data_IF_533240334630
#
_entry.id   IF_533240334630
#
_cell.length_a   1.000
_cell.length_b   1.000
_cell.length_c   1.000
_cell.angle_alpha   90.00
_cell.angle_beta   90.00
_cell.angle_gamma   90.00
#
_symmetry.space_group_name_H-M   'P 1'
#
loop_
_entity.id
_entity.type
_entity.pdbx_description
1 polymer ?
#
# COMPACT_ATOMS: atom_id res chain seq x y z
N UNK A 1 -36.47 -39.32 -35.62
CA UNK A 1 -37.08 -38.23 -35.84
C UNK A 1 -37.63 -37.99 -34.43
N UNK A 2 -36.75 -36.66 -33.39
CA UNK A 2 -37.68 -36.20 -32.45
C UNK A 2 -36.68 -35.26 -32.26
N UNK A 3 -37.47 -33.70 -32.64
CA UNK A 3 -37.24 -32.50 -32.59
C UNK A 3 -36.75 -32.26 -30.93
N UNK A 4 -35.70 -31.70 -30.58
CA UNK A 4 -35.81 -31.18 -29.22
C UNK A 4 -35.27 -29.55 -29.30
N UNK A 5 -36.40 -28.91 -29.14
CA UNK A 5 -36.55 -27.69 -28.95
C UNK A 5 -36.09 -27.05 -27.65
N UNK A 6 -34.29 -26.44 -28.15
CA UNK A 6 -33.80 -25.79 -26.42
C UNK A 6 -34.40 -23.97 -26.81
N UNK A 7 -34.99 -23.78 -25.41
CA UNK A 7 -35.40 -22.33 -25.20
C UNK A 7 -34.54 -21.42 -24.57
N UNK A 8 -33.71 -21.00 -25.38
CA UNK A 8 -32.87 -20.31 -24.52
C UNK A 8 -33.38 -18.85 -23.97
N UNK A 9 -33.22 -19.08 -22.83
CA UNK A 9 -34.01 -17.63 -21.88
C UNK A 9 -32.77 -17.02 -21.54
N UNK A 10 -32.67 -15.94 -22.26
CA UNK A 10 -31.82 -14.31 -22.20
C UNK A 10 -32.22 -13.63 -20.89
N UNK A 11 -31.55 -13.81 -20.03
CA UNK A 11 -31.70 -13.50 -18.95
C UNK A 11 -30.56 -12.04 -18.72
N UNK A 12 -31.55 -10.34 -19.10
CA UNK A 12 -30.81 -9.31 -18.50
C UNK A 12 -30.61 -8.97 -17.48
N UNK A 13 -29.49 -9.09 -16.90
CA UNK A 13 -29.13 -8.38 -15.79
C UNK A 13 -28.74 -6.92 -16.21
N UNK A 14 -29.81 -6.11 -15.93
CA UNK A 14 -29.35 -4.83 -15.28
C UNK A 14 -28.67 -4.34 -14.34
N UNK A 15 -27.29 -3.87 -14.33
CA UNK A 15 -26.38 -3.39 -13.67
C UNK A 15 -26.45 -2.20 -13.42
N UNK A 16 -27.29 -1.90 -11.87
CA UNK A 16 -27.23 -0.71 -11.23
C UNK A 16 -25.95 0.11 -11.12
N UNK A 17 -25.29 1.02 -11.66
CA UNK A 17 -24.58 1.68 -11.03
C UNK A 17 -24.56 2.56 -9.97
N UNK A 18 -24.27 2.35 -8.75
CA UNK A 18 -24.93 2.89 -7.42
C UNK A 18 -23.59 4.24 -7.57
N UNK A 19 -23.84 5.36 -8.02
CA UNK A 19 -23.58 6.49 -7.41
C UNK A 19 -23.62 7.02 -6.60
N UNK A 20 -22.91 7.37 -5.39
CA UNK A 20 -23.15 7.14 -3.87
C UNK A 20 -22.70 9.42 -4.17
N UNK A 21 -24.00 9.63 -4.44
CA UNK A 21 -24.81 11.54 -4.32
C UNK A 21 -25.00 11.17 -2.45
N UNK A 22 -24.33 12.01 -1.54
CA UNK A 22 -24.23 12.52 -0.60
C UNK A 22 -25.78 13.54 -0.72
N UNK A 23 -26.91 13.43 -0.53
CA UNK A 23 -27.89 14.45 -0.09
C UNK A 23 -27.87 14.85 1.54
N UNK A 24 -27.70 16.21 2.00
CA UNK A 24 -27.70 16.40 3.06
C UNK A 24 -29.08 16.87 3.50
N UNK A 25 -29.93 16.43 4.54
CA UNK A 25 -30.78 16.83 5.64
C UNK A 25 -30.46 17.16 6.78
N UNK A 26 -30.46 18.04 7.36
CA UNK A 26 -30.33 18.72 8.24
C UNK A 26 -31.49 18.12 9.89
N UNK A 27 -31.04 17.82 10.62
CA UNK A 27 -31.42 17.62 12.22
C UNK A 27 -30.53 17.21 13.00
N UNK A 28 -30.11 18.49 13.60
CA UNK A 28 -29.93 18.33 15.55
C UNK A 28 -29.50 17.63 16.12
N UNK A 29 -28.06 17.94 16.12
CA UNK A 29 -27.60 17.80 17.84
C UNK A 29 -27.81 16.73 18.50
N UNK A 30 -26.67 15.61 18.64
CA UNK A 30 -25.85 15.54 19.78
C UNK A 30 -24.30 14.87 19.50
N UNK A 31 -23.45 15.99 20.06
CA UNK A 31 -22.09 16.24 19.74
C UNK A 31 -21.04 14.96 19.53
N UNK A 32 -20.82 14.47 18.05
CA UNK A 32 -19.98 13.71 17.94
C UNK A 32 -18.61 15.13 17.58
N UNK A 33 -17.64 14.95 18.51
CA UNK A 33 -16.19 15.70 18.47
C UNK A 33 -15.71 15.45 17.13
N UNK A 34 -15.83 15.97 16.28
CA UNK A 34 -14.98 15.73 14.73
C UNK A 34 -13.80 15.81 15.62
N UNK A 35 -12.84 14.39 15.44
CA UNK A 35 -11.38 14.47 15.11
C UNK A 35 -11.06 15.32 14.03
N UNK A 36 -10.48 16.15 15.05
CA UNK A 36 -9.47 17.68 14.46
C UNK A 36 -8.01 16.43 14.50
N UNK A 37 -7.48 16.31 12.90
CA UNK A 37 -6.82 15.68 12.28
C UNK A 37 -5.00 16.88 12.34
N UNK A 38 -4.87 16.61 13.45
CA UNK A 38 -3.52 17.72 13.59
C UNK A 38 -2.95 16.34 14.06
N UNK A 39 -1.87 15.52 12.76
CA UNK A 39 -0.80 14.73 13.48
C UNK A 39 -0.15 14.90 15.10
N UNK A 40 -0.52 14.68 15.93
CA UNK A 40 -0.11 15.09 17.77
C UNK A 40 1.51 14.51 16.97
N UNK A 41 2.56 15.16 16.89
CA UNK A 41 3.74 14.63 17.01
C UNK A 41 4.08 13.70 18.21
N UNK A 42 3.65 12.65 18.23
CA UNK A 42 4.06 11.82 19.49
C UNK A 42 5.29 11.84 19.83
N UNK A 43 6.10 12.44 18.76
CA UNK A 43 7.48 12.01 19.46
C UNK A 43 8.64 13.24 20.60
N UNK A 44 7.64 13.84 21.08
CA UNK A 44 7.94 15.17 22.14
C UNK A 44 8.04 14.48 23.48
N UNK A 45 6.90 13.01 23.57
CA UNK A 45 6.38 12.98 25.00
C UNK A 45 7.99 11.70 25.36
N UNK A 46 8.57 12.23 26.56
CA UNK A 46 9.65 11.28 27.23
C UNK A 46 8.95 10.14 27.29
N UNK A 47 9.45 8.85 26.47
CA UNK A 47 8.92 7.56 26.78
C UNK A 47 7.88 7.32 26.04
N UNK A 48 7.47 8.62 25.51
CA UNK A 48 6.51 7.62 24.00
C UNK A 48 6.75 6.37 23.24
N UNK A 49 5.97 5.47 23.02
CA UNK A 49 5.88 4.09 22.28
C UNK A 49 5.58 4.81 20.57
N UNK A 50 5.96 4.17 19.79
CA UNK A 50 5.44 4.53 18.42
C UNK A 50 3.37 3.92 18.59
N UNK A 51 3.30 4.43 17.45
CA UNK A 51 1.82 4.32 17.62
C UNK A 51 1.36 3.03 17.25
N UNK A 52 0.75 2.16 18.22
CA UNK A 52 0.22 0.74 18.85
C UNK A 52 -1.61 0.75 18.96
N UNK A 53 -2.09 -0.19 18.38
CA UNK A 53 -3.49 -1.08 18.29
C UNK A 53 -3.13 -2.52 18.50
N UNK A 54 -4.00 -2.46 19.22
CA UNK A 54 -4.40 -4.38 19.61
C UNK A 54 -6.11 -4.43 18.69
N UNK A 55 -5.65 -5.49 18.10
CA UNK A 55 -6.82 -5.91 17.60
C UNK A 55 -6.83 -7.53 17.57
N UNK A 56 -7.87 -8.42 18.01
CA UNK A 56 -7.73 -9.57 17.70
C UNK A 56 -7.05 -10.27 18.40
N UNK A 57 -6.38 -9.70 20.14
CA UNK A 57 -5.24 -10.24 20.51
C UNK A 57 -4.13 -9.67 20.49
N UNK A 58 -3.42 -9.60 19.04
CA UNK A 58 -2.30 -9.11 18.62
C UNK A 58 -2.15 -7.56 18.68
N UNK A 59 -0.98 -7.20 18.76
CA UNK A 59 -0.33 -5.86 18.58
C UNK A 59 0.23 -5.90 17.95
N UNK A 60 -0.68 -4.40 16.74
CA UNK A 60 0.13 -3.76 15.67
C UNK A 60 0.82 -2.36 15.96
N UNK A 61 1.90 -2.29 15.23
CA UNK A 61 2.88 -0.96 15.27
C UNK A 61 2.29 -0.13 14.02
N UNK A 62 2.58 0.97 14.11
CA UNK A 62 2.55 2.14 12.90
C UNK A 62 4.19 1.67 12.43
N UNK A 63 3.57 1.39 10.76
CA UNK A 63 4.58 1.10 10.01
C UNK A 63 5.38 2.65 9.04
N UNK A 64 4.19 3.62 9.18
CA UNK A 64 4.11 4.99 8.46
C UNK A 64 4.36 4.70 6.94
N UNK A 65 3.73 3.41 6.46
CA UNK A 65 3.46 3.59 5.30
C UNK A 65 2.06 3.59 4.58
N UNK A 66 1.85 3.99 3.77
CA UNK A 66 0.21 4.20 3.48
C UNK A 66 -0.21 2.82 2.23
N UNK A 67 -0.65 1.85 2.38
CA UNK A 67 -1.25 1.32 1.70
C UNK A 67 -2.09 1.33 0.59
N UNK A 68 -1.66 2.09 -0.53
CA UNK A 68 -2.60 2.48 -1.88
C UNK A 68 -3.50 1.57 -3.00
N UNK A 69 -3.06 0.19 -1.73
CA UNK A 69 -3.50 -0.80 -2.84
C UNK A 69 -5.16 -0.79 -2.48
N UNK A 70 -5.57 -0.34 -1.14
CA UNK A 70 -6.92 0.02 -0.93
C UNK A 70 -7.21 0.56 -1.32
N UNK A 71 -8.19 0.43 -2.04
CA UNK A 71 -9.09 1.52 -3.33
C UNK A 71 -10.50 1.06 -2.52
N UNK A 72 -11.39 0.11 -2.25
CA UNK A 72 -12.55 0.56 -1.28
C UNK A 72 -12.52 -0.57 -0.47
N UNK A 73 -12.61 -0.24 0.53
CA UNK A 73 -12.95 -1.48 2.09
C UNK A 73 -13.86 -1.31 2.84
N UNK A 74 -14.64 -2.31 3.27
CA UNK A 74 -15.49 -2.18 4.45
C UNK A 74 -14.55 -2.41 5.51
N UNK A 75 -14.48 -1.71 6.47
CA UNK A 75 -13.92 -1.73 7.65
C UNK A 75 -14.25 -2.90 8.37
N UNK A 76 -13.46 -3.40 9.28
CA UNK A 76 -13.59 -5.04 9.78
C UNK A 76 -13.83 -4.30 11.03
N UNK A 77 -13.76 -3.03 11.69
CA UNK A 77 -13.60 -2.67 12.83
C UNK A 77 -13.16 -1.22 13.18
N UNK A 78 -13.98 -0.40 14.79
CA UNK A 78 -13.15 0.47 15.03
C UNK A 78 -12.34 0.62 16.26
N UNK A 79 -11.49 1.34 16.17
CA UNK A 79 -10.71 1.65 17.41
C UNK A 79 -11.64 2.80 18.11
N UNK A 80 -11.64 1.32 19.68
CA UNK A 80 -12.81 2.29 20.63
C UNK A 80 -12.49 2.59 21.61
N UNK A 81 -11.25 2.51 22.50
CA UNK A 81 -10.42 2.76 23.27
C UNK A 81 -8.82 3.32 23.37
N UNK A 82 -8.81 4.02 24.07
CA UNK A 82 -7.11 4.71 23.89
C UNK A 82 -6.43 4.89 25.49
N UNK A 83 -4.78 4.40 25.50
CA UNK A 83 -4.42 4.48 27.18
C UNK A 83 -3.28 5.45 26.16
N UNK A 84 -2.93 6.17 27.34
CA UNK A 84 -1.49 6.75 27.39
C UNK A 84 -0.30 6.31 26.29
N UNK A 85 0.23 7.69 26.06
CA UNK A 85 1.30 6.99 24.74
C UNK A 85 2.21 6.49 24.86
N UNK A 86 2.82 6.51 26.58
CA UNK A 86 3.67 5.49 26.68
C UNK A 86 3.64 4.04 27.30
N UNK A 87 2.30 3.79 26.80
CA UNK A 87 1.91 2.34 27.02
C UNK A 87 1.20 1.67 26.33
N UNK A 88 1.30 0.09 25.92
CA UNK A 88 0.79 -0.85 24.89
C UNK A 88 -0.50 -1.11 25.28
N UNK A 89 -1.54 -1.11 24.42
CA UNK A 89 -2.38 -1.80 24.40
C UNK A 89 -2.42 -2.74 24.65
N UNK A 90 -3.72 -3.24 25.55
CA UNK A 90 -3.51 -4.36 26.55
C UNK A 90 -5.33 -5.18 26.07
N UNK A 91 -5.66 -4.31 25.30
CA UNK A 91 -7.65 -5.07 24.72
C UNK A 91 -7.79 -4.87 23.75
N UNK A 92 -8.98 -5.42 22.73
CA UNK A 92 -9.19 -5.66 21.10
C UNK A 92 -9.78 -4.24 20.88
N UNK A 93 -9.44 -3.49 19.88
CA UNK A 93 -9.82 -1.81 19.35
C UNK A 93 -9.37 -1.01 21.04
N UNK A 94 -8.27 -1.19 21.54
CA UNK A 94 -7.32 0.38 22.01
C UNK A 94 -6.35 0.07 20.98
N UNK A 95 -6.10 1.79 21.47
CA UNK A 95 -4.43 1.95 21.04
C UNK A 95 -4.49 3.07 21.93
N UNK A 96 -3.17 3.54 22.00
CA UNK A 96 -2.27 4.14 22.30
C UNK A 96 -1.92 5.80 21.36
N UNK A 97 -2.78 6.12 20.56
CA UNK A 97 -2.94 6.82 19.74
C UNK A 97 -4.15 8.10 19.56
N UNK A 98 -5.30 7.73 20.07
CA UNK A 98 -6.61 7.81 19.89
C UNK A 98 -8.18 6.65 19.64
N UNK A 99 -9.06 7.29 19.59
CA UNK A 99 -9.90 6.64 19.33
C UNK A 99 -10.73 7.29 17.64
N UNK A 100 -11.91 6.36 17.79
CA UNK A 100 -12.65 6.19 16.00
C UNK A 100 -11.99 6.46 14.86
N UNK A 101 -11.07 5.66 14.87
CA UNK A 101 -10.27 5.07 13.45
C UNK A 101 -10.56 4.02 13.30
N UNK A 102 -11.21 3.88 11.67
CA UNK A 102 -11.57 2.40 11.18
C UNK A 102 -10.24 1.88 10.82
N UNK A 103 -10.69 0.91 11.26
CA UNK A 103 -9.26 -0.48 10.50
C UNK A 103 -9.98 -1.53 9.50
N UNK A 104 -9.31 -2.11 8.70
CA UNK A 104 -9.00 -3.49 8.19
C UNK A 104 -7.91 -4.40 8.19
N UNK A 105 -8.44 -5.15 8.54
CA UNK A 105 -7.37 -6.54 8.41
C UNK A 105 -6.89 -6.80 6.82
N UNK A 106 -5.53 -6.67 6.88
CA UNK A 106 -4.65 -6.91 5.36
C UNK A 106 -4.32 -8.44 4.95
N UNK A 107 -3.29 -8.40 4.82
CA UNK A 107 -2.63 -10.01 5.35
C UNK A 107 -2.19 -10.28 6.15
N UNK A 108 -1.70 -11.83 6.20
CA UNK A 108 -1.43 -12.16 7.54
C UNK A 108 -0.20 -11.15 8.29
N UNK A 109 -0.81 -10.97 9.73
CA UNK A 109 0.43 -9.87 10.27
C UNK A 109 0.23 -8.53 9.98
N UNK A 110 -0.81 -7.83 8.90
CA UNK A 110 -0.79 -6.57 8.84
C UNK A 110 -2.30 -6.20 9.43
N UNK A 111 -2.49 -4.72 9.82
CA UNK A 111 -4.10 -4.11 9.67
C UNK A 111 -3.83 -2.70 8.56
N UNK A 112 -4.25 -2.08 8.07
CA UNK A 112 -4.57 -0.82 7.70
C UNK A 112 -5.19 -0.34 8.65
N UNK A 113 -5.01 0.90 9.02
CA UNK A 113 -5.38 1.42 10.20
C UNK A 113 -5.83 3.36 9.53
N UNK A 114 -7.46 3.48 9.35
CA UNK A 114 -7.50 4.87 8.44
C UNK A 114 -7.59 6.16 9.18
N UNK A 115 -6.47 6.88 8.90
CA UNK A 115 -6.23 8.13 8.97
C UNK A 115 -6.36 9.40 8.29
N UNK A 116 -7.20 10.07 8.59
CA UNK A 116 -7.79 10.77 7.47
C UNK A 116 -8.34 10.42 6.06
N UNK A 117 -7.66 10.49 5.10
CA UNK A 117 -8.17 9.68 3.65
C UNK A 117 -7.53 8.63 3.42
N UNK A 118 -6.66 8.59 4.30
CA UNK A 118 -5.49 7.37 4.11
C UNK A 118 -5.45 6.01 4.91
N UNK A 119 -5.25 5.29 4.57
CA UNK A 119 -4.78 3.64 4.93
C UNK A 119 -3.74 3.62 5.53
N UNK A 120 -3.19 3.31 6.45
CA UNK A 120 -1.76 3.63 7.43
C UNK A 120 -2.07 1.99 7.20
N UNK A 121 -0.54 1.56 7.06
CA UNK A 121 -0.23 0.40 7.17
C UNK A 121 0.63 -0.24 8.79
N UNK A 122 -0.11 -1.09 9.75
CA UNK A 122 0.30 -1.45 11.14
C UNK A 122 1.05 -3.10 10.54
N UNK A 123 2.14 -3.36 11.01
CA UNK A 123 2.54 -4.39 11.53
C UNK A 123 2.15 -5.01 12.53
N UNK A 124 2.21 -6.26 13.22
CA UNK A 124 2.19 -7.07 14.27
C UNK A 124 3.52 -6.99 14.50
N UNK A 125 3.93 -6.81 16.05
CA UNK A 125 4.81 -6.66 16.48
C UNK A 125 5.26 -8.15 16.62
N UNK A 126 5.07 -9.22 16.77
CA UNK A 126 5.70 -9.97 17.00
C UNK A 126 6.20 -10.60 15.38
N UNK A 127 5.92 -9.81 14.36
CA UNK A 127 6.81 -10.44 12.89
C UNK A 127 8.20 -10.07 13.11
N UNK A 128 8.98 -10.86 12.52
CA UNK A 128 10.60 -10.78 12.31
C UNK A 128 10.23 -10.37 11.36
N UNK A 129 9.89 -9.14 10.05
CA UNK A 129 10.00 -8.93 8.87
C UNK A 129 10.00 -7.43 8.79
N UNK A 130 11.10 -7.18 7.98
CA UNK A 130 11.46 -5.94 7.76
C UNK A 130 10.44 -5.67 6.45
N UNK A 131 9.80 -6.72 5.36
CA UNK A 131 9.50 -6.77 4.25
C UNK A 131 8.14 -5.93 4.19
N UNK A 132 7.62 -5.21 3.11
CA UNK A 132 6.31 -4.87 2.94
C UNK A 132 5.48 -5.66 2.10
N UNK A 133 4.36 -5.79 2.64
CA UNK A 133 3.34 -6.55 2.24
C UNK A 133 3.22 -6.60 0.70
N UNK A 134 2.74 -7.64 -0.13
CA UNK A 134 2.28 -7.69 -1.34
C UNK A 134 1.22 -6.16 -2.37
N UNK A 135 1.85 -5.43 -3.04
CA UNK A 135 0.68 -4.53 -3.63
C UNK A 135 0.69 -3.21 -2.80
N UNK A 136 2.15 -3.21 -1.72
CA UNK A 136 1.87 -2.17 -0.84
C UNK A 136 2.91 -1.03 -1.30
N UNK A 137 4.07 -1.11 -1.50
CA UNK A 137 5.23 -0.29 -2.08
C UNK A 137 4.78 -0.19 -3.44
N UNK A 138 5.23 1.07 -3.77
CA UNK A 138 5.62 1.12 -5.29
C UNK A 138 6.08 2.31 -5.90
N UNK A 139 6.33 2.30 -7.15
CA UNK A 139 6.67 3.29 -8.08
C UNK A 139 6.74 3.57 -9.69
N UNK A 140 6.50 4.38 -9.99
CA UNK A 140 6.62 4.95 -11.41
C UNK A 140 8.38 4.83 -11.77
N UNK A 141 8.51 3.78 -13.14
CA UNK A 141 9.47 4.11 -13.80
C UNK A 141 9.06 4.17 -15.38
N UNK A 142 10.46 4.71 -15.93
CA UNK A 142 10.83 4.54 -17.33
C UNK A 142 11.32 3.28 -17.61
N UNK A 143 10.81 2.33 -18.73
CA UNK A 143 11.61 1.54 -18.52
C UNK A 143 12.74 1.74 -19.88
N UNK A 144 13.87 1.61 -19.66
CA UNK A 144 15.59 2.28 -20.71
C UNK A 144 15.73 1.49 -21.82
N UNK A 145 15.86 -0.37 -21.27
CA UNK A 145 16.16 -1.48 -21.85
C UNK A 145 15.05 -2.90 -21.48
N UNK A 146 14.87 -3.47 -22.42
CA UNK A 146 14.07 -4.96 -21.96
C UNK A 146 14.73 -6.14 -22.53
N UNK A 147 14.92 -7.38 -21.27
CA UNK A 147 15.59 -7.83 -21.07
C UNK A 147 14.97 -9.35 -21.31
N UNK A 148 15.10 -10.12 -21.61
CA UNK A 148 14.21 -11.81 -21.56
C UNK A 148 13.88 -12.28 -19.81
N UNK A 149 15.08 -11.40 -19.05
CA UNK A 149 15.26 -11.92 -17.77
C UNK A 149 15.34 -10.80 -16.46
N UNK A 150 15.07 -9.52 -17.36
CA UNK A 150 15.55 -8.06 -16.94
C UNK A 150 14.60 -7.05 -17.24
N UNK A 151 13.99 -6.04 -16.92
CA UNK A 151 14.22 -4.75 -17.63
C UNK A 151 14.85 -3.22 -16.52
N UNK A 152 15.87 -2.98 -17.39
CA UNK A 152 15.75 -1.69 -16.79
C UNK A 152 15.22 -0.51 -17.14
N UNK A 153 15.42 0.46 -15.83
CA UNK A 153 14.30 1.33 -15.56
C UNK A 153 14.92 2.81 -14.73
N UNK A 154 14.72 3.30 -14.87
CA UNK A 154 14.62 5.00 -14.34
C UNK A 154 13.52 5.41 -13.93
N UNK A 155 13.90 5.76 -12.74
CA UNK A 155 12.75 6.15 -11.53
C UNK A 155 12.18 7.41 -12.36
N UNK A 156 11.04 7.76 -12.47
CA UNK A 156 10.75 8.94 -12.64
C UNK A 156 9.12 9.23 -11.21
N UNK A 157 8.65 8.68 -10.49
CA UNK A 157 7.83 8.88 -9.67
C UNK A 157 7.45 7.61 -8.10
N UNK A 158 8.41 8.27 -7.25
CA UNK A 158 7.95 7.96 -5.58
C UNK A 158 7.23 8.34 -5.27
N UNK A 159 5.90 7.73 -4.80
CA UNK A 159 5.07 7.83 -3.63
C UNK A 159 5.79 8.80 -3.04
N UNK A 160 5.21 10.18 -2.10
CA UNK A 160 5.72 10.37 -0.71
C UNK A 160 6.70 9.42 0.55
N UNK A 161 5.48 8.49 0.96
CA UNK A 161 5.09 7.58 1.52
C UNK A 161 6.55 6.75 1.45
N UNK A 162 6.89 6.28 0.05
CA UNK A 162 7.81 5.23 0.28
C UNK A 162 9.07 6.21 -0.14
N UNK A 163 9.32 7.24 -0.61
CA UNK A 163 10.21 8.29 -0.65
C UNK A 163 11.66 7.69 0.11
N UNK A 164 11.70 7.37 1.34
CA UNK A 164 12.94 6.91 2.78
C UNK A 164 12.95 5.21 1.88
N UNK A 165 12.65 4.40 1.43
CA UNK A 165 13.04 3.19 0.61
C UNK A 165 14.30 3.92 -0.05
N UNK A 166 14.12 4.59 -1.19
CA UNK A 166 15.25 5.22 -1.92
C UNK A 166 16.02 5.71 -1.34
N UNK A 167 16.16 6.65 -0.30
CA UNK A 167 17.19 7.43 0.56
C UNK A 167 17.65 6.96 1.80
N UNK A 168 17.28 5.65 1.57
CA UNK A 168 17.97 4.84 3.18
C UNK A 168 19.63 5.31 2.80
N UNK A 169 20.19 5.65 4.10
CA UNK A 169 21.75 5.91 4.40
C UNK A 169 22.09 7.32 3.47
N UNK A 170 21.00 8.15 3.62
CA UNK A 170 21.64 9.77 2.81
C UNK A 170 19.97 10.77 3.73
N UNK A 171 21.29 11.70 4.21
CA UNK A 171 20.42 12.57 5.12
C UNK A 171 19.86 13.92 3.89
N UNK A 172 19.22 12.62 3.34
CA UNK A 172 18.25 14.14 2.35
C UNK A 172 16.86 14.16 2.49
N UNK A 173 16.48 15.55 2.84
CA UNK A 173 14.97 15.80 3.11
C UNK A 173 13.74 15.28 1.76
N UNK A 174 14.49 15.44 1.17
CA UNK A 174 13.59 15.51 -0.37
C UNK A 174 14.42 13.92 -1.41
N UNK A 175 13.62 13.23 -1.89
CA UNK A 175 14.25 12.48 -3.01
C UNK A 175 14.34 13.33 -4.20
N UNK A 176 15.59 13.61 -4.99
CA UNK A 176 15.38 13.70 -6.26
C UNK A 176 15.61 12.59 -7.14
N UNK A 177 14.12 12.10 -7.73
CA UNK A 177 14.28 11.24 -8.48
C UNK A 177 15.44 10.71 -9.84
N UNK A 178 15.56 11.83 -10.12
CA UNK A 178 17.06 12.46 -11.41
C UNK A 178 18.29 12.15 -10.97
N UNK A 179 18.74 11.99 -9.39
CA UNK A 179 20.12 12.00 -9.24
C UNK A 179 19.91 10.17 -9.14
N UNK A 180 18.88 9.20 -8.95
CA UNK A 180 18.83 7.99 -8.82
C UNK A 180 19.42 7.39 -9.93
N UNK A 181 20.26 6.26 -9.58
CA UNK A 181 20.78 5.01 -10.43
C UNK A 181 19.95 4.55 -10.81
N UNK A 182 19.68 4.06 -12.27
CA UNK A 182 19.08 3.00 -12.90
C UNK A 182 18.82 1.79 -12.12
N UNK A 183 17.73 1.56 -12.35
CA UNK A 183 17.52 -0.21 -11.33
C UNK A 183 17.44 -1.57 -12.42
N UNK A 184 17.66 -2.41 -11.81
CA UNK A 184 17.92 -3.50 -12.36
C UNK A 184 16.41 -4.34 -12.15
N UNK A 185 15.38 -4.74 -12.45
CA UNK A 185 14.28 -4.88 -12.31
C UNK A 185 14.22 -6.81 -12.34
N UNK A 186 14.21 -7.70 -11.46
CA UNK A 186 13.81 -9.14 -11.63
C UNK A 186 12.55 -9.15 -12.53
N UNK A 187 12.27 -9.84 -13.53
CA UNK A 187 11.11 -10.23 -14.11
C UNK A 187 10.95 -11.57 -14.09
N UNK A 188 11.75 -12.37 -13.83
CA UNK A 188 11.76 -14.34 -13.43
C UNK A 188 10.40 -14.78 -12.36
N UNK A 189 10.24 -13.95 -11.60
CA UNK A 189 9.66 -14.48 -10.67
C UNK A 189 8.06 -13.56 -10.30
N UNK A 190 8.05 -12.93 -11.16
CA UNK A 190 6.84 -12.49 -11.06
C UNK A 190 5.35 -13.35 -10.67
N UNK A 191 4.80 -13.01 -10.08
CA UNK A 191 3.49 -13.82 -9.22
C UNK A 191 2.69 -13.19 -10.33
N UNK A 192 2.80 -12.45 -11.10
CA UNK A 192 1.67 -11.92 -11.52
C UNK A 192 1.26 -12.55 -13.21
N UNK A 193 -0.12 -13.38 -13.10
CA UNK A 193 -0.44 -13.93 -13.64
C UNK A 193 -1.68 -13.29 -13.80
N UNK A 194 -2.03 -12.01 -14.08
CA UNK A 194 -3.63 -11.44 -15.08
C UNK A 194 -4.02 -12.97 -16.18
N UNK A 195 -4.69 -13.60 -15.52
CA UNK A 195 -5.35 -14.49 -16.45
C UNK A 195 -4.46 -15.61 -16.95
N UNK A 196 -3.49 -16.03 -15.58
CA UNK A 196 -2.41 -17.00 -16.27
C UNK A 196 -1.24 -17.09 -17.21
N UNK A 197 -1.17 -15.83 -17.86
CA UNK A 197 0.04 -14.87 -18.47
C UNK A 197 1.33 -14.74 -18.37
N UNK A 198 2.21 -15.20 -18.48
CA UNK A 198 3.10 -14.81 -18.29
C UNK A 198 3.56 -12.93 -18.77
N UNK A 199 4.23 -12.43 -17.62
CA UNK A 199 4.23 -10.91 -18.27
C UNK A 199 5.23 -10.81 -19.24
N UNK A 200 5.03 -10.39 -20.69
CA UNK A 200 5.56 -10.37 -22.21
C UNK A 200 6.77 -8.89 -21.33
N UNK A 201 7.60 -9.20 -21.30
CA UNK A 201 8.52 -7.62 -21.15
C UNK A 201 9.04 -7.57 -22.33
N UNK A 202 9.06 -8.23 -23.66
CA UNK A 202 9.41 -7.58 -25.20
C UNK A 202 8.45 -6.42 -25.02
N UNK A 203 9.44 -5.38 -25.80
CA UNK A 203 8.59 -4.14 -26.67
C UNK A 203 8.28 -3.39 -25.68
N UNK A 204 8.65 -3.33 -23.97
CA UNK A 204 8.58 -2.40 -23.21
C UNK A 204 9.36 -1.37 -23.11
N UNK A 205 10.35 -1.13 -23.84
CA UNK A 205 11.56 -0.10 -24.11
C UNK A 205 10.61 0.96 -24.23
N UNK A 206 11.28 2.48 -23.42
CA UNK A 206 10.20 3.81 -23.65
C UNK A 206 8.63 3.59 -23.27
N UNK A 207 8.50 2.53 -22.39
CA UNK A 207 7.08 2.71 -21.83
C UNK A 207 6.93 3.16 -20.37
N UNK A 208 6.12 3.71 -19.40
CA UNK A 208 6.19 3.91 -18.17
C UNK A 208 5.50 2.76 -17.80
N UNK A 209 5.97 2.49 -16.66
CA UNK A 209 5.21 1.21 -15.62
C UNK A 209 5.12 1.45 -13.96
N UNK A 210 4.18 0.90 -13.47
CA UNK A 210 4.18 1.12 -12.29
C UNK A 210 4.70 -0.33 -11.56
N UNK A 211 5.60 -0.21 -11.13
CA UNK A 211 6.11 -1.65 -9.82
C UNK A 211 5.78 -1.65 -8.86
N UNK A 212 5.73 -2.78 -8.14
CA UNK A 212 4.95 -3.08 -7.12
C UNK A 212 5.91 -3.98 -6.05
N UNK A 213 7.17 -3.81 -5.51
CA UNK A 213 7.68 -4.58 -4.85
C UNK A 213 7.87 -5.10 -3.30
N UNK A 214 9.02 -5.37 -2.67
CA UNK A 214 9.08 -5.88 -1.48
C UNK A 214 9.18 -4.72 -0.70
N UNK A 215 9.06 -3.38 -0.67
CA UNK A 215 9.82 -2.55 -0.04
C UNK A 215 11.10 -2.32 0.03
N UNK A 216 12.06 -3.23 -0.28
CA UNK A 216 13.10 -2.92 -0.49
C UNK A 216 14.43 -3.15 -1.68
N UNK A 217 15.55 -2.18 -1.42
CA UNK A 217 16.67 -1.85 -2.30
C UNK A 217 17.12 -2.61 -2.18
N UNK A 218 17.90 -3.65 -2.75
CA UNK A 218 19.17 -4.47 -2.41
C UNK A 218 20.46 -3.95 -2.57
N UNK A 219 21.34 -3.43 -2.22
CA UNK A 219 22.44 -3.53 -1.99
C UNK A 219 23.26 -3.34 -0.47
N UNK A 220 24.50 -3.56 -0.51
CA UNK A 220 25.48 -3.31 0.63
C UNK A 220 25.43 -2.11 0.63
N UNK A 221 25.96 -1.41 2.14
CA UNK A 221 25.76 0.16 2.18
C UNK A 221 27.40 0.10 2.25
N UNK A 222 27.89 1.06 1.90
CA UNK A 222 27.22 2.02 0.87
C UNK A 222 27.01 0.99 -0.47
N UNK A 223 25.62 1.35 -1.15
CA UNK A 223 25.42 1.17 -2.89
C UNK A 223 26.56 1.22 -3.27
N UNK A 224 27.15 0.22 -4.16
CA UNK A 224 28.07 -0.21 -4.69
C UNK A 224 27.90 -0.28 -6.12
N UNK A 225 26.32 -0.90 -6.29
CA UNK A 225 25.90 -1.91 -7.64
C UNK A 225 25.60 -0.65 -8.49
N UNK A 226 25.70 -0.80 -9.43
CA UNK A 226 25.66 -0.26 -10.93
C UNK A 226 25.05 -1.01 -12.12
N UNK A 227 23.98 -1.08 -12.47
CA UNK A 227 22.66 -0.41 -11.99
C UNK A 227 22.28 -0.98 -10.04
N UNK A 228 21.73 -0.05 -9.52
CA UNK A 228 21.14 -0.30 -8.65
C UNK A 228 20.09 -2.09 -8.47
N UNK A 229 20.18 -3.04 -7.50
CA UNK A 229 19.03 -3.41 -7.64
C UNK A 229 18.11 -3.94 -6.08
N UNK A 230 16.94 -4.06 -7.28
CA UNK A 230 15.56 -3.89 -6.86
C UNK A 230 15.79 -5.38 -5.29
N UNK A 231 14.28 -5.75 -4.43
CA UNK A 231 14.32 -6.80 -4.18
C UNK A 231 13.33 -7.46 -4.83
N UNK A 232 12.71 -7.70 -3.98
CA UNK A 232 11.55 -9.15 -4.96
C UNK A 232 10.32 -7.86 -5.73
N UNK A 233 10.29 -8.39 -6.77
CA UNK A 233 9.28 -7.33 -7.49
C UNK A 233 8.33 -8.44 -7.73
N UNK A 234 7.00 -7.67 -7.65
CA UNK A 234 5.51 -8.51 -7.51
C UNK A 234 4.89 -8.19 -8.52
N UNK A 235 4.34 -7.15 -9.27
CA UNK A 235 3.76 -6.49 -10.20
C UNK A 235 4.52 -5.83 -11.13
N UNK A 236 4.12 -5.47 -12.23
CA UNK A 236 4.74 -4.75 -13.62
C UNK A 236 3.54 -4.16 -13.87
N UNK A 237 2.95 -2.87 -14.13
CA UNK A 237 1.46 -2.65 -14.85
C UNK A 237 2.26 -1.64 -15.84
N UNK A 238 2.19 -1.45 -17.14
CA UNK A 238 2.38 -0.91 -18.19
C UNK A 238 1.32 0.03 -18.26
N UNK A 239 1.54 1.47 -17.86
CA UNK A 239 0.72 2.75 -18.15
C UNK A 239 0.35 2.92 -19.43
N UNK A 240 -0.95 2.92 -19.62
CA UNK A 240 -1.51 3.48 -21.10
C UNK A 240 -1.08 4.92 -20.78
N UNK A 241 -0.48 5.66 -21.85
CA UNK A 241 -0.50 7.13 -21.68
C UNK A 241 -2.14 7.34 -21.95
N UNK A 242 -2.42 7.95 -20.83
CA UNK A 242 -4.17 8.12 -21.35
C UNK A 242 -3.84 9.27 -22.61
N UNK A 243 -4.61 9.49 -23.66
CA UNK A 243 -5.15 10.02 -24.62
C UNK A 243 -5.46 11.22 -24.22
#
# INVERSE_FOLDING_TARGET
MKHFIFAVILLLSVGLLGACTGSGDDTTATGVTKATDTPTNTADTPGALPPLVQVRGEVYKDTGYVNSGVTCGTADGTIRTSVDVTKTPNKNDESNFGTGYEYQTWEPGYLNVKRGERWILFQDIAMNSTLMPKGVANFRAEVKESYADRLMVQVTQVPPEYARIFTKGQNQPELDVDSLKPIALPVDNLDYTKDGTTVDTTGLTGKTVTVWFDGTISGTEPEMSSPARLGQVYKIEVISDAE
#
